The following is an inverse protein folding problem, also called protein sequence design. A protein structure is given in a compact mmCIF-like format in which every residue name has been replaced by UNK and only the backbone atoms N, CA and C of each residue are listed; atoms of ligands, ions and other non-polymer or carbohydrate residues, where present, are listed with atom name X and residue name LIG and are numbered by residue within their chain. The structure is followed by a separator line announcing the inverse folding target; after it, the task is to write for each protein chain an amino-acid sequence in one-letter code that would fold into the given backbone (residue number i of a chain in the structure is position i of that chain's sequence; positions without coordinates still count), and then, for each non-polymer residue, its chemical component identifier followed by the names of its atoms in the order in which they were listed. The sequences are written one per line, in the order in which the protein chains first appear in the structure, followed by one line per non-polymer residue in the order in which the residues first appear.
data_IF_937344929793
#
_entry.id   IF_937344929793
#
_cell.length_a   1.000
_cell.length_b   1.000
_cell.length_c   1.000
_cell.angle_alpha   90.00
_cell.angle_beta   90.00
_cell.angle_gamma   90.00
#
_symmetry.space_group_name_H-M   'P 1'
#
loop_
_entity.id
_entity.type
_entity.pdbx_description
1 polymer ?
#
# COMPACT_ATOMS: atom_id res chain seq x y z
N UNK A 1 -58.98 64.33 31.96
CA UNK A 1 -56.89 64.05 31.93
C UNK A 1 -57.47 62.96 31.69
N UNK A 2 -57.07 62.55 30.47
CA UNK A 2 -56.55 60.86 30.44
C UNK A 2 -55.58 60.49 30.63
N UNK A 3 -55.36 59.56 31.01
CA UNK A 3 -53.90 58.80 30.89
C UNK A 3 -53.66 57.85 29.67
N UNK A 4 -52.23 58.26 28.82
CA UNK A 4 -52.29 57.36 28.31
C UNK A 4 -50.86 56.72 28.21
N UNK A 5 -51.63 55.23 28.09
CA UNK A 5 -50.37 53.69 28.59
C UNK A 5 -49.95 53.84 27.25
N UNK A 6 -48.37 53.53 27.15
CA UNK A 6 -47.61 53.08 26.17
C UNK A 6 -47.06 51.74 26.34
N UNK A 7 -47.67 51.23 25.41
CA UNK A 7 -47.21 49.82 25.43
C UNK A 7 -46.27 49.67 24.63
N UNK A 8 -45.10 49.06 25.38
CA UNK A 8 -44.00 48.48 24.32
C UNK A 8 -43.68 47.39 24.24
N UNK A 9 -43.72 47.10 22.85
CA UNK A 9 -43.77 46.13 22.16
C UNK A 9 -42.13 45.26 21.99
N UNK A 10 -41.55 44.71 22.97
CA UNK A 10 -40.54 44.16 22.52
C UNK A 10 -40.59 42.52 21.59
N UNK A 11 -40.01 43.12 20.34
CA UNK A 11 -39.84 42.34 19.24
C UNK A 11 -38.60 41.69 19.52
N UNK A 12 -38.66 40.13 20.42
CA UNK A 12 -37.59 39.48 20.38
C UNK A 12 -37.19 38.88 18.97
N UNK A 13 -36.39 39.32 18.15
CA UNK A 13 -35.59 38.43 17.05
C UNK A 13 -34.84 37.47 17.40
N UNK A 14 -35.52 36.36 17.65
CA UNK A 14 -34.82 34.94 17.81
C UNK A 14 -34.00 35.10 16.37
N UNK A 15 -32.80 35.25 16.41
CA UNK A 15 -31.73 35.01 15.79
C UNK A 15 -31.17 33.37 15.35
N UNK A 16 -31.86 32.56 14.85
CA UNK A 16 -31.74 30.83 14.44
C UNK A 16 -29.95 31.46 13.55
N UNK A 17 -28.95 31.77 14.27
CA UNK A 17 -28.23 31.28 13.74
C UNK A 17 -28.32 29.47 13.17
N UNK A 18 -28.40 28.96 12.40
CA UNK A 18 -27.82 27.75 11.62
C UNK A 18 -26.83 27.73 11.69
N UNK A 19 -26.11 27.21 12.17
CA UNK A 19 -24.44 26.00 11.88
C UNK A 19 -24.56 25.75 10.93
N UNK A 20 -24.21 26.25 9.24
CA UNK A 20 -24.15 25.21 8.66
C UNK A 20 -23.01 24.77 8.44
N UNK A 21 -23.01 23.41 8.93
CA UNK A 21 -22.15 22.53 9.41
C UNK A 21 -21.61 22.30 7.73
N UNK A 22 -20.45 22.89 7.22
CA UNK A 22 -19.63 22.62 6.08
C UNK A 22 -19.79 21.12 5.97
N UNK A 23 -19.89 21.04 5.00
CA UNK A 23 -19.84 19.44 4.65
C UNK A 23 -18.38 19.04 4.92
N UNK A 24 -17.97 18.06 5.08
CA UNK A 24 -16.51 17.63 5.35
C UNK A 24 -15.86 17.14 3.94
N UNK A 25 -14.64 17.87 3.90
CA UNK A 25 -14.35 17.76 2.58
C UNK A 25 -13.56 16.90 1.89
N UNK A 26 -13.39 16.25 0.68
CA UNK A 26 -13.17 14.71 0.20
C UNK A 26 -12.05 14.40 1.32
N UNK A 27 -12.09 12.97 1.45
CA UNK A 27 -10.94 12.17 1.46
C UNK A 27 -10.43 11.67 0.58
N UNK A 28 -8.92 12.00 0.51
CA UNK A 28 -7.54 11.76 -0.32
C UNK A 28 -7.10 10.04 -0.02
N UNK A 29 -7.74 9.45 -0.94
CA UNK A 29 -6.83 7.45 -1.01
C UNK A 29 -5.80 7.99 -1.50
N UNK A 30 -4.81 7.81 -0.60
CA UNK A 30 -3.36 7.34 -2.03
C UNK A 30 -3.52 6.00 -1.85
N UNK A 31 -3.05 5.38 -3.46
CA UNK A 31 -2.39 3.76 -3.96
C UNK A 31 -1.20 3.92 -4.35
N UNK A 32 -0.57 3.12 -4.17
CA UNK A 32 0.67 2.62 -4.79
C UNK A 32 0.63 2.24 -6.17
N UNK A 33 1.42 1.83 -7.08
CA UNK A 33 1.52 1.87 -8.26
C UNK A 33 1.42 0.29 -8.67
N UNK A 34 0.49 -0.44 -8.47
CA UNK A 34 0.05 -1.86 -8.33
C UNK A 34 0.06 -2.30 -9.85
N UNK A 35 -0.71 -1.51 -11.08
CA UNK A 35 -0.76 -1.88 -12.49
C UNK A 35 0.35 -1.25 -13.07
N UNK A 36 1.08 -1.32 -14.19
CA UNK A 36 2.08 -0.93 -14.92
C UNK A 36 1.80 1.05 -15.52
N UNK A 37 0.81 1.21 -15.58
CA UNK A 37 0.64 2.76 -15.68
C UNK A 37 -0.40 3.06 -14.79
N UNK A 38 -0.76 4.63 -14.44
CA UNK A 38 -0.92 5.15 -13.74
C UNK A 38 -2.85 4.92 -14.10
N UNK A 39 -3.04 5.31 -14.92
CA UNK A 39 -4.38 5.26 -15.76
C UNK A 39 -5.25 3.63 -15.58
N UNK A 40 -4.33 2.51 -15.91
CA UNK A 40 -4.78 1.43 -15.55
C UNK A 40 -4.63 1.14 -13.90
N UNK A 41 -3.64 1.47 -12.86
CA UNK A 41 -4.07 1.72 -11.41
C UNK A 41 -5.44 2.49 -11.10
N UNK A 42 -5.51 3.75 -11.83
CA UNK A 42 -6.75 4.52 -11.27
C UNK A 42 -7.96 3.76 -11.86
N UNK A 43 -7.81 2.94 -13.12
CA UNK A 43 -9.28 2.33 -13.12
C UNK A 43 -9.52 1.28 -12.16
N UNK A 44 -7.94 0.52 -11.93
CA UNK A 44 -8.11 -0.91 -11.00
C UNK A 44 -8.94 -0.02 -9.82
N UNK A 45 -8.42 0.86 -9.34
CA UNK A 45 -8.86 1.09 -7.82
C UNK A 45 -10.20 2.43 -7.91
N UNK A 46 -10.42 2.75 -8.83
CA UNK A 46 -11.43 3.41 -8.91
C UNK A 46 -12.85 3.06 -7.90
N UNK A 47 -13.29 1.61 -7.99
CA UNK A 47 -14.92 1.24 -7.52
C UNK A 47 -14.30 1.09 -6.36
N UNK A 48 -13.39 1.21 -6.00
CA UNK A 48 -12.83 0.74 -4.04
C UNK A 48 -13.34 2.57 -4.02
N UNK A 49 -12.65 3.48 -4.20
CA UNK A 49 -12.43 4.77 -4.25
C UNK A 49 -14.55 5.02 -4.25
N UNK A 50 -15.14 4.68 -4.74
CA UNK A 50 -16.54 5.20 -4.70
C UNK A 50 -17.11 4.64 -4.41
N UNK A 51 -16.76 2.93 -3.77
CA UNK A 51 -17.64 2.20 -2.81
C UNK A 51 -17.49 2.67 -1.41
N UNK A 52 -16.43 3.38 -0.63
CA UNK A 52 -15.82 4.19 0.31
C UNK A 52 -16.33 5.41 0.30
N UNK A 53 -16.15 6.02 -0.92
CA UNK A 53 -17.14 7.40 -0.60
C UNK A 53 -18.74 7.03 -0.26
N UNK A 54 -19.00 6.10 -1.07
CA UNK A 54 -20.94 5.47 -0.59
C UNK A 54 -21.29 5.06 0.75
N UNK A 55 -19.66 4.64 1.34
CA UNK A 55 -20.01 3.75 2.65
C UNK A 55 -19.74 4.75 3.79
N UNK A 56 -19.30 5.77 3.56
CA UNK A 56 -18.54 7.08 4.37
C UNK A 56 -19.83 8.16 4.42
N UNK A 57 -20.31 8.35 3.32
CA UNK A 57 -21.36 9.02 2.57
C UNK A 57 -20.73 10.82 2.35
N UNK A 58 -19.34 10.75 2.01
CA UNK A 58 -18.26 11.38 1.91
C UNK A 58 -17.26 11.49 0.74
N UNK A 59 -17.17 12.26 -0.34
CA UNK A 59 -16.36 12.07 -1.73
C UNK A 59 -14.85 11.36 -0.86
N UNK A 60 -14.21 10.61 -1.97
CA UNK A 60 -13.02 10.05 -2.12
C UNK A 60 -12.24 10.14 -2.88
N UNK A 61 -11.13 10.78 -3.31
CA UNK A 61 -10.67 11.23 -4.00
C UNK A 61 -9.19 10.31 -4.28
N UNK A 62 -9.54 9.28 -5.56
CA UNK A 62 -8.35 8.76 -5.95
C UNK A 62 -6.95 9.25 -6.23
N UNK A 63 -5.37 9.05 -5.34
CA UNK A 63 -4.83 9.20 -5.81
C UNK A 63 -3.85 8.08 -6.04
N UNK A 64 -3.29 7.94 -7.62
CA UNK A 64 -1.83 7.22 -7.67
C UNK A 64 -0.72 7.82 -7.80
N UNK A 65 0.38 7.28 -6.32
CA UNK A 65 1.52 7.37 -6.45
C UNK A 65 2.73 6.91 -6.92
N UNK A 66 3.26 7.42 -7.67
CA UNK A 66 4.61 6.32 -8.86
C UNK A 66 5.14 5.66 -8.22
N UNK A 67 5.50 5.86 -6.91
CA UNK A 67 6.50 5.21 -5.79
C UNK A 67 6.46 5.06 -4.35
N UNK A 68 6.86 4.08 -3.83
CA UNK A 68 6.16 3.43 -2.98
C UNK A 68 6.73 4.46 -1.66
N UNK A 69 7.56 4.63 -2.06
CA UNK A 69 8.34 6.18 -0.38
C UNK A 69 7.63 7.14 -0.66
N UNK A 70 7.37 7.38 -1.67
CA UNK A 70 6.23 8.91 -2.47
C UNK A 70 4.89 8.58 -1.85
N UNK A 71 4.62 7.45 -1.78
CA UNK A 71 3.17 7.19 -0.65
C UNK A 71 3.12 6.85 0.59
N UNK A 72 4.59 6.50 0.68
CA UNK A 72 4.61 6.60 2.82
C UNK A 72 4.90 7.95 3.30
N UNK A 73 5.74 8.92 2.18
CA UNK A 73 5.38 10.33 2.17
C UNK A 73 4.79 11.06 2.41
N UNK A 74 3.76 11.04 1.54
CA UNK A 74 2.28 11.31 1.51
C UNK A 74 1.19 11.59 2.12
N UNK A 75 1.31 9.64 2.73
CA UNK A 75 0.71 9.89 4.09
C UNK A 75 0.85 10.29 5.08
N UNK A 76 2.26 10.15 5.58
CA UNK A 76 3.15 11.16 6.65
C UNK A 76 3.09 12.76 6.65
N UNK A 77 2.94 12.98 5.51
CA UNK A 77 2.71 14.44 5.82
C UNK A 77 1.07 14.99 5.31
N UNK A 78 0.22 14.30 5.42
CA UNK A 78 -1.13 14.77 5.25
C UNK A 78 -1.73 15.03 3.96
N UNK A 79 -0.63 14.66 3.01
CA UNK A 79 -1.18 14.92 1.18
C UNK A 79 -2.14 14.72 0.85
N UNK A 80 -2.26 12.48 1.87
CA UNK A 80 -3.28 12.06 1.40
C UNK A 80 -3.62 11.80 2.98
N UNK A 81 -5.20 11.37 3.12
CA UNK A 81 -5.57 10.67 4.45
C UNK A 81 -5.89 9.50 5.00
N UNK A 82 -5.83 9.12 3.81
CA UNK A 82 -5.92 7.12 3.67
C UNK A 82 -5.32 6.86 3.01
N UNK A 83 -4.46 5.53 3.05
CA UNK A 83 -3.56 5.16 1.99
C UNK A 83 -3.67 3.30 1.76
N UNK A 84 -3.42 2.72 0.95
CA UNK A 84 -3.64 1.55 0.71
C UNK A 84 -2.45 1.36 -0.22
N UNK A 85 -0.93 0.42 0.65
CA UNK A 85 0.02 0.76 0.44
C UNK A 85 0.85 -0.51 1.27
N UNK A 86 1.87 -0.87 0.42
CA UNK A 86 2.97 -2.10 0.95
C UNK A 86 3.38 -2.18 2.30
N UNK A 87 3.47 -2.50 3.03
CA UNK A 87 3.85 -3.24 4.55
C UNK A 87 5.09 -1.91 4.79
N UNK A 88 6.07 -2.40 3.89
CA UNK A 88 7.34 -1.42 4.56
C UNK A 88 6.99 0.51 4.59
N UNK A 89 6.29 1.02 3.34
CA UNK A 89 5.83 1.95 2.67
C UNK A 89 4.76 2.55 4.64
N UNK A 90 4.33 1.48 4.77
CA UNK A 90 3.20 1.48 5.58
C UNK A 90 4.32 2.23 7.10
N UNK A 91 5.19 1.09 7.02
CA UNK A 91 5.99 1.17 8.60
C UNK A 91 7.56 2.48 8.58
N UNK A 92 7.28 3.16 7.76
CA UNK A 92 7.61 4.14 6.98
C UNK A 92 7.24 5.29 7.89
N UNK A 93 5.53 5.78 7.07
CA UNK A 93 4.91 6.54 7.51
C UNK A 93 4.35 6.35 8.92
N UNK A 94 4.26 5.35 9.74
CA UNK A 94 3.96 4.80 11.32
C UNK A 94 5.47 5.36 11.98
N UNK A 95 6.78 5.08 11.53
CA UNK A 95 8.03 5.22 12.31
C UNK A 95 7.96 7.03 12.17
N UNK A 96 7.46 7.44 11.00
CA UNK A 96 8.10 9.37 10.76
C UNK A 96 6.85 9.83 11.57
N UNK A 97 5.79 9.71 11.00
CA UNK A 97 4.45 10.42 11.48
C UNK A 97 3.50 10.16 12.23
N UNK A 98 3.65 9.15 12.65
CA UNK A 98 2.46 8.22 13.54
C UNK A 98 1.08 7.32 12.83
N UNK A 99 1.37 7.54 11.37
CA UNK A 99 0.17 6.85 10.56
C UNK A 99 -0.10 5.40 11.18
N UNK A 100 -1.43 4.94 11.33
CA UNK A 100 -2.21 3.39 11.93
C UNK A 100 -2.48 3.48 10.99
N UNK A 101 -2.13 1.66 10.95
CA UNK A 101 -3.02 1.03 10.06
C UNK A 101 -4.69 0.30 10.72
N UNK A 102 -5.40 0.38 9.65
CA UNK A 102 -7.31 -0.10 10.02
C UNK A 102 -7.29 -1.84 9.71
N UNK A 103 -6.63 -1.91 8.86
CA UNK A 103 -6.98 -3.06 8.15
C UNK A 103 -5.76 -3.68 7.23
N UNK A 104 -5.45 -5.06 6.85
CA UNK A 104 -4.79 -5.64 6.08
C UNK A 104 -5.80 -6.50 4.90
N UNK A 105 -5.31 -6.10 3.53
CA UNK A 105 -5.98 -6.96 2.27
C UNK A 105 -5.48 -8.07 2.30
N UNK A 106 -6.92 -8.95 2.18
CA UNK A 106 -6.47 -10.67 1.87
C UNK A 106 -6.37 -11.08 0.68
N UNK A 107 -5.24 -11.39 0.25
CA UNK A 107 -5.36 -12.23 -1.50
C UNK A 107 -5.44 -13.76 -0.97
N UNK A 108 -6.10 -14.38 -2.00
CA UNK A 108 -7.03 -15.80 -1.77
C UNK A 108 -7.33 -16.29 -0.47
N UNK A 109 -7.83 -14.92 0.48
CA UNK A 109 -8.32 -15.36 1.84
C UNK A 109 -7.22 -14.89 2.72
N UNK A 110 -5.98 -14.85 2.38
CA UNK A 110 -4.73 -14.81 3.31
C UNK A 110 -4.18 -13.57 3.56
N UNK A 111 -3.72 -13.04 4.66
CA UNK A 111 -2.89 -11.36 4.89
C UNK A 111 -1.75 -11.66 4.71
N UNK A 112 -1.12 -12.10 4.05
CA UNK A 112 0.16 -12.72 4.08
C UNK A 112 0.38 -12.90 2.40
N UNK A 113 2.01 -12.59 2.22
CA UNK A 113 2.26 -12.82 0.61
C UNK A 113 4.20 -12.91 0.78
N UNK A 114 4.64 -13.46 0.01
CA UNK A 114 5.86 -13.52 -0.40
C UNK A 114 6.92 -12.51 -1.09
N UNK A 115 7.85 -12.34 -0.66
CA UNK A 115 9.32 -11.75 -1.85
C UNK A 115 9.72 -12.98 -2.23
N UNK A 116 10.33 -12.63 -3.55
CA UNK A 116 10.99 -13.51 -4.23
C UNK A 116 12.34 -13.00 -5.17
N UNK A 117 13.08 -13.64 -5.43
CA UNK A 117 13.95 -13.37 -6.30
C UNK A 117 14.18 -14.48 -7.23
N UNK A 118 14.02 -13.57 -8.75
CA UNK A 118 13.69 -14.47 -9.72
C UNK A 118 14.51 -14.35 -10.44
N UNK A 119 14.92 -15.70 -11.62
CA UNK A 119 15.90 -15.64 -12.23
C UNK A 119 15.51 -16.46 -14.01
N UNK A 120 16.04 -15.82 -14.67
CA UNK A 120 15.46 -16.98 -15.82
C UNK A 120 16.60 -18.33 -15.99
N UNK A 121 15.54 -19.52 -16.21
CA UNK A 121 16.07 -20.93 -16.03
C UNK A 121 17.42 -20.99 -16.77
N UNK A 122 17.33 -20.49 -18.25
CA UNK A 122 18.20 -20.72 -18.77
C UNK A 122 19.78 -19.77 -18.50
N UNK A 123 19.69 -19.00 -17.20
CA UNK A 123 20.86 -18.35 -16.99
C UNK A 123 21.82 -19.33 -16.30
N UNK A 124 21.77 -20.60 -16.28
CA UNK A 124 22.37 -21.69 -15.30
C UNK A 124 22.24 -21.21 -13.56
N UNK A 125 21.54 -20.05 -13.22
CA UNK A 125 22.00 -19.55 -12.02
C UNK A 125 20.83 -20.53 -11.24
N UNK A 126 20.72 -21.08 -10.09
CA UNK A 126 20.63 -21.73 -9.08
C UNK A 126 20.12 -21.35 -7.45
N UNK A 127 21.07 -20.41 -7.25
CA UNK A 127 21.22 -19.62 -5.89
C UNK A 127 21.87 -18.63 -5.88
N UNK A 128 21.65 -17.67 -4.41
CA UNK A 128 21.84 -16.73 -4.15
C UNK A 128 23.31 -16.66 -4.79
N UNK A 129 24.35 -17.41 -4.16
CA UNK A 129 25.50 -17.71 -4.59
C UNK A 129 25.88 -17.33 -5.90
N UNK A 130 25.54 -18.00 -6.64
CA UNK A 130 25.51 -17.88 -8.27
C UNK A 130 25.22 -16.49 -9.20
N UNK A 131 24.91 -15.28 -7.95
CA UNK A 131 24.78 -13.70 -8.34
C UNK A 131 25.83 -13.34 -8.59
N UNK A 132 26.99 -13.87 -7.45
CA UNK A 132 28.05 -13.04 -7.94
C UNK A 132 28.67 -12.25 -8.94
N UNK A 133 28.80 -11.19 -9.41
CA UNK A 133 29.33 -10.74 -10.57
C UNK A 133 28.31 -10.63 -11.25
N UNK A 134 26.79 -11.03 -11.05
CA UNK A 134 25.90 -10.72 -11.98
C UNK A 134 24.95 -9.39 -12.21
N UNK A 135 23.95 -9.13 -12.66
CA UNK A 135 22.97 -7.74 -12.60
C UNK A 135 22.26 -8.19 -11.84
N UNK A 136 21.41 -7.00 -11.28
CA UNK A 136 20.31 -7.53 -10.18
C UNK A 136 19.81 -6.39 -10.12
N UNK A 137 18.36 -6.66 -10.18
CA UNK A 137 17.70 -5.54 -10.15
C UNK A 137 16.87 -5.30 -8.77
N UNK A 138 16.45 -4.26 -7.52
CA UNK A 138 15.62 -4.17 -7.08
C UNK A 138 14.91 -3.01 -7.32
N UNK A 139 13.16 -3.49 -6.87
CA UNK A 139 12.50 -2.73 -7.30
C UNK A 139 12.82 -0.93 -6.14
N UNK A 140 11.54 -0.39 -6.01
CA UNK A 140 11.66 0.88 -5.27
C UNK A 140 12.13 0.83 -4.03
N UNK A 141 13.01 1.61 -3.50
CA UNK A 141 13.30 2.05 -2.56
C UNK A 141 12.19 1.94 -1.11
N UNK A 142 11.04 2.12 -1.34
CA UNK A 142 9.55 2.31 -0.75
C UNK A 142 9.23 0.64 -0.46
N UNK A 143 9.70 -0.12 -1.33
CA UNK A 143 8.93 -1.25 -1.47
C UNK A 143 9.55 -2.72 -0.40
N UNK A 144 8.57 -3.61 0.14
CA UNK A 144 9.13 -4.48 0.95
C UNK A 144 9.76 -5.97 -0.02
N UNK A 145 9.21 -5.99 -0.77
CA UNK A 145 9.15 -7.43 -1.08
C UNK A 145 10.34 -7.46 -2.41
N UNK A 146 10.52 -6.26 -3.12
CA UNK A 146 11.54 -5.56 -4.02
C UNK A 146 12.95 -5.18 -3.55
N UNK A 147 12.24 -4.77 -2.36
CA UNK A 147 13.71 -3.63 -1.65
C UNK A 147 13.94 -4.28 -0.35
N UNK A 148 13.49 -3.98 0.63
CA UNK A 148 13.70 -4.16 2.09
C UNK A 148 14.12 -5.76 2.62
N UNK A 149 13.22 -6.56 2.67
CA UNK A 149 13.28 -8.14 2.81
C UNK A 149 14.46 -9.10 1.94
N UNK A 150 14.80 -8.64 0.86
CA UNK A 150 15.99 -9.01 -0.21
C UNK A 150 17.60 -8.46 0.39
N UNK A 151 17.53 -6.85 0.67
CA UNK A 151 18.41 -6.44 1.33
C UNK A 151 18.44 -7.13 2.95
N UNK A 152 17.74 -7.49 3.28
CA UNK A 152 18.24 -7.88 5.06
C UNK A 152 18.37 -9.08 4.63
N UNK A 153 18.01 -9.96 3.77
CA UNK A 153 18.28 -11.77 3.10
C UNK A 153 19.92 -11.32 2.71
N UNK A 154 19.66 -10.25 2.04
CA UNK A 154 21.96 -10.47 1.75
C UNK A 154 22.85 -10.07 2.88
N UNK A 155 22.37 -9.01 3.76
CA UNK A 155 23.19 -8.76 5.12
C UNK A 155 23.07 -9.86 5.79
N UNK A 156 22.05 -10.76 6.23
CA UNK A 156 22.23 -11.62 7.45
C UNK A 156 23.05 -13.21 6.07
N UNK A 157 23.48 -13.36 4.91
CA UNK A 157 24.30 -14.04 4.26
C UNK A 157 26.18 -13.28 4.28
N UNK A 158 26.01 -11.75 4.73
CA UNK A 158 27.11 -11.09 4.71
C UNK A 158 27.97 -10.30 3.03
N UNK A 159 27.00 -10.39 2.56
CA UNK A 159 26.29 -9.67 1.54
C UNK A 159 26.19 -8.51 0.94
N UNK A 160 26.99 -7.80 0.73
CA UNK A 160 27.24 -6.16 0.31
C UNK A 160 26.87 -6.22 -1.71
N UNK A 161 25.43 -5.52 -1.52
CA UNK A 161 24.84 -6.18 -2.92
C UNK A 161 25.90 -4.68 -3.42
N UNK A 162 26.53 -3.74 -3.28
CA UNK A 162 27.44 -2.85 -4.08
C UNK A 162 28.57 -3.30 -4.42
N UNK A 163 29.10 -4.60 -3.71
CA UNK A 163 30.47 -4.96 -4.26
C UNK A 163 30.01 -6.56 -4.72
N UNK A 164 28.74 -7.40 -4.63
CA UNK A 164 28.84 -8.45 -4.47
C UNK A 164 28.40 -8.18 -6.23
N UNK A 165 27.02 -7.95 -6.52
CA UNK A 165 26.74 -7.51 -8.18
C UNK A 165 27.85 -6.95 -8.94
N UNK A 166 27.93 -7.27 -10.52
CA UNK A 166 28.52 -6.28 -11.28
C UNK A 166 27.70 -4.89 -11.31
N UNK A 167 26.16 -5.28 -11.81
CA UNK A 167 25.62 -3.68 -11.68
C UNK A 167 23.91 -4.12 -10.80
N UNK A 168 24.05 -3.14 -10.17
CA UNK A 168 22.29 -3.07 -9.04
C UNK A 168 21.42 -2.08 -10.02
N UNK A 169 20.19 -1.99 -10.35
CA UNK A 169 19.41 -1.06 -11.17
C UNK A 169 18.10 -1.50 -10.20
N UNK A 170 17.44 -0.11 -10.14
CA UNK A 170 16.33 0.24 -9.00
C UNK A 170 15.02 0.06 -10.32
N UNK A 171 13.95 -0.61 -10.41
CA UNK A 171 12.97 -0.03 -11.29
C UNK A 171 11.82 -1.52 -10.72
N UNK A 172 10.47 -1.05 -11.49
CA UNK A 172 9.52 -1.73 -11.08
C UNK A 172 9.15 -2.78 -11.68
N UNK A 173 8.44 -3.48 -10.33
CA UNK A 173 8.23 -5.18 -10.38
C UNK A 173 7.92 -6.09 -11.95
N UNK A 174 7.35 -5.20 -12.80
CA UNK A 174 6.80 -5.98 -13.80
C UNK A 174 7.87 -5.85 -15.22
N UNK A 175 8.48 -4.84 -14.60
CA UNK A 175 9.56 -4.78 -15.74
C UNK A 175 10.56 -5.54 -15.01
N UNK A 176 11.11 -5.95 -13.45
CA UNK A 176 11.93 -6.78 -13.56
C UNK A 176 11.50 -8.23 -14.26
N UNK A 177 10.12 -8.81 -13.99
CA UNK A 177 10.13 -10.02 -14.29
C UNK A 177 10.06 -9.99 -16.12
N UNK A 178 9.54 -8.84 -16.78
CA UNK A 178 9.89 -8.80 -18.29
C UNK A 178 11.53 -9.02 -18.46
N UNK A 179 12.36 -8.51 -18.15
CA UNK A 179 13.88 -8.37 -18.12
C UNK A 179 14.52 -9.56 -17.74
N UNK A 180 13.98 -10.28 -16.85
CA UNK A 180 14.70 -11.59 -16.26
C UNK A 180 14.27 -12.51 -17.52
N UNK A 181 12.55 -12.54 -18.04
CA UNK A 181 12.45 -13.61 -18.89
C UNK A 181 12.49 -13.46 -19.84
N UNK A 182 13.63 -12.08 -20.28
CA UNK A 182 14.27 -11.97 -21.93
C UNK A 182 15.54 -12.25 -21.67
N UNK A 183 16.39 -12.33 -20.58
CA UNK A 183 17.42 -12.54 -20.51
C UNK A 183 18.47 -11.16 -20.20
N UNK A 184 17.47 -10.15 -20.34
CA UNK A 184 18.33 -8.62 -20.30
C UNK A 184 18.69 -8.32 -18.90
N UNK A 185 18.28 -8.66 -17.78
CA UNK A 185 18.82 -8.87 -16.67
C UNK A 185 19.12 -10.59 -16.06
N UNK A 186 19.99 -10.31 -15.04
CA UNK A 186 20.17 -11.91 -14.50
C UNK A 186 19.46 -12.21 -13.31
N UNK A 187 19.23 -11.55 -12.83
CA UNK A 187 18.30 -11.61 -11.60
C UNK A 187 17.42 -10.84 -10.61
N UNK A 188 16.46 -10.73 -10.39
CA UNK A 188 15.77 -9.52 -9.36
C UNK A 188 14.64 -9.99 -8.34
N UNK A 189 14.33 -8.86 -7.65
CA UNK A 189 13.28 -8.69 -6.46
C UNK A 189 12.14 -8.64 -6.52
N UNK A 190 11.41 -9.66 -6.14
CA UNK A 190 9.68 -9.29 -6.96
C UNK A 190 9.05 -10.12 -6.14
N UNK A 191 7.79 -10.28 -5.90
CA UNK A 191 6.69 -11.20 -5.09
C UNK A 191 6.00 -11.60 -5.96
N UNK A 192 5.59 -12.80 -4.82
CA UNK A 192 4.99 -13.89 -5.56
C UNK A 192 3.14 -13.53 -6.56
N UNK A 193 2.80 -12.73 -5.91
CA UNK A 193 1.86 -12.28 -6.43
C UNK A 193 1.60 -11.24 -8.11
N UNK A 194 3.15 -10.75 -7.84
CA UNK A 194 3.04 -10.14 -9.28
C UNK A 194 3.87 -10.72 -10.62
N UNK A 195 4.55 -11.59 -9.80
CA UNK A 195 4.81 -13.05 -11.23
C UNK A 195 3.38 -13.94 -11.05
N UNK A 196 2.33 -13.99 -10.00
CA UNK A 196 1.41 -15.22 -10.84
C UNK A 196 0.56 -14.33 -11.81
N UNK A 197 0.26 -12.85 -11.06
CA UNK A 197 -0.47 -12.24 -12.28
C UNK A 197 -0.28 -12.12 -13.39
N UNK A 198 1.56 -11.67 -13.57
CA UNK A 198 2.10 -11.68 -14.70
C UNK A 198 1.76 -13.24 -15.69
N UNK A 199 1.84 -13.96 -15.09
CA UNK A 199 1.44 -15.61 -15.74
C UNK A 199 0.25 -15.50 -16.39
N UNK A 200 -1.03 -15.69 -15.34
CA UNK A 200 -1.96 -15.72 -15.85
C UNK A 200 -2.85 -14.51 -16.72
N UNK A 201 -1.98 -13.32 -16.51
CA UNK A 201 -2.49 -12.57 -18.24
C UNK A 201 -1.34 -12.84 -19.39
N UNK A 202 -0.65 -14.05 -19.28
CA UNK A 202 0.16 -14.21 -20.29
C UNK A 202 1.25 -13.11 -20.85
N UNK A 203 1.53 -12.50 -20.15
CA UNK A 203 2.84 -11.66 -19.86
C UNK A 203 3.98 -12.12 -19.77
N UNK A 204 3.92 -13.05 -18.93
CA UNK A 204 5.48 -13.76 -19.31
C UNK A 204 5.01 -15.50 -19.04
N UNK A 205 6.05 -16.31 -19.45
CA UNK A 205 5.63 -17.78 -19.24
C UNK A 205 5.98 -18.38 -17.83
N UNK A 206 5.51 -19.28 -17.10
CA UNK A 206 6.24 -19.91 -15.68
C UNK A 206 7.50 -20.47 -16.14
N UNK A 207 7.93 -21.11 -17.05
CA UNK A 207 8.55 -21.35 -17.80
C UNK A 207 9.85 -20.49 -17.64
N UNK A 208 9.92 -19.56 -17.95
CA UNK A 208 10.47 -18.43 -17.73
C UNK A 208 11.26 -17.70 -16.46
N UNK A 209 10.24 -17.66 -15.63
CA UNK A 209 10.64 -17.43 -14.70
C UNK A 209 10.83 -18.08 -13.55
N UNK A 210 12.53 -18.50 -13.19
CA UNK A 210 12.64 -19.17 -11.97
C UNK A 210 12.30 -18.73 -10.69
N UNK A 211 12.06 -19.08 -9.49
CA UNK A 211 12.25 -18.92 -8.24
C UNK A 211 13.70 -18.97 -7.96
N UNK A 212 14.51 -18.30 -7.27
CA UNK A 212 15.88 -19.07 -6.63
C UNK A 212 15.89 -18.89 -4.99
N UNK A 213 15.04 -17.88 -4.51
CA UNK A 213 14.76 -17.86 -3.12
C UNK A 213 13.43 -16.98 -2.92
N UNK A 214 12.92 -17.52 -1.89
CA UNK A 214 11.19 -16.90 -0.86
C UNK A 214 11.48 -16.92 -0.15
N UNK A 215 11.12 -15.30 0.76
CA UNK A 215 11.04 -14.98 2.02
C UNK A 215 10.18 -16.06 2.79
N UNK A 216 10.10 -15.90 4.29
CA UNK A 216 9.02 -16.48 5.34
C UNK A 216 7.75 -15.41 4.72
N UNK A 217 6.90 -15.72 4.93
CA UNK A 217 5.62 -15.03 5.11
C UNK A 217 5.74 -13.46 5.40
N UNK A 218 5.04 -12.59 4.62
CA UNK A 218 5.30 -11.22 4.92
C UNK A 218 3.93 -10.50 5.21
N UNK A 219 3.34 -9.74 5.78
CA UNK A 219 2.34 -8.98 6.75
C UNK A 219 1.70 -9.09 4.98
N UNK A 220 0.55 -8.63 4.97
CA UNK A 220 -0.02 -7.84 3.29
C UNK A 220 -0.26 -6.79 3.27
N UNK A 221 -0.62 -6.11 2.30
CA UNK A 221 -0.52 -4.52 1.88
C UNK A 221 -1.62 -3.94 3.00
N UNK A 222 -1.16 -2.64 3.94
CA UNK A 222 -1.90 -2.13 4.66
C UNK A 222 -2.88 -1.05 4.14
N UNK A 223 -4.27 -1.01 4.37
CA UNK A 223 -4.99 0.19 4.41
C UNK A 223 -4.60 0.90 5.79
N UNK A 224 -3.68 1.90 5.78
CA UNK A 224 -3.57 2.99 6.74
C UNK A 224 -4.56 4.24 6.57
N UNK A 225 -4.06 5.23 8.08
CA UNK A 225 -4.97 6.56 7.96
C UNK A 225 -3.66 7.31 8.48
N UNK A 226 -3.58 8.45 8.18
CA UNK A 226 -2.78 9.25 8.70
C UNK A 226 -2.54 9.75 10.03
N UNK A 227 -1.83 10.29 10.64
CA UNK A 227 -2.23 10.28 12.10
C UNK A 227 -2.88 11.46 12.60
N UNK A 228 -3.27 12.49 11.60
CA UNK A 228 -4.55 13.75 11.42
C UNK A 228 -5.49 12.96 11.91
N UNK A 229 -5.97 11.84 10.63
CA UNK A 229 -7.24 11.21 10.77
C UNK A 229 -7.33 10.84 11.96
N UNK A 230 -6.47 9.69 12.35
CA UNK A 230 -6.47 8.60 13.66
C UNK A 230 -7.15 9.44 14.64
N UNK A 231 -7.07 11.00 15.10
CA UNK A 231 -7.75 11.62 16.36
C UNK A 231 -9.55 11.43 15.99
N UNK A 232 -9.88 11.26 14.89
CA UNK A 232 -11.54 11.36 14.34
C UNK A 232 -11.90 9.66 14.39
N UNK A 233 -11.74 9.51 15.93
CA UNK A 233 -12.30 7.84 15.93
C UNK A 233 -13.50 7.37 15.06
N UNK A 234 -14.49 8.26 15.29
CA UNK A 234 -15.83 7.70 14.80
C UNK A 234 -15.38 7.34 13.10
N UNK A 235 -14.78 8.28 12.40
CA UNK A 235 -14.73 8.21 10.59
C UNK A 235 -13.54 6.83 10.68
N UNK A 236 -12.38 6.63 11.63
CA UNK A 236 -11.61 5.53 11.56
C UNK A 236 -12.19 4.07 11.67
N UNK A 237 -13.50 4.11 12.41
CA UNK A 237 -14.22 2.73 12.86
C UNK A 237 -15.28 2.84 11.61
N UNK A 238 -16.00 3.70 10.97
CA UNK A 238 -16.79 3.92 9.74
C UNK A 238 -16.04 2.91 8.81
N UNK A 239 -14.17 4.27 8.80
CA UNK A 239 -13.66 3.29 7.43
C UNK A 239 -13.93 1.56 7.65
N UNK A 240 -12.92 1.49 8.91
CA UNK A 240 -12.78 0.17 8.75
C UNK A 240 -13.76 -1.23 8.94
N UNK A 241 -15.53 -0.58 9.12
CA UNK A 241 -16.70 -1.21 9.12
C UNK A 241 -17.02 -1.25 7.77
N UNK A 242 -16.65 -0.11 6.73
CA UNK A 242 -16.71 -0.32 5.50
C UNK A 242 -15.48 -1.34 5.03
N UNK A 243 -14.47 -1.53 5.14
CA UNK A 243 -13.66 -2.28 4.59
C UNK A 243 -13.35 -3.72 4.89
N UNK A 244 -14.16 -3.77 5.99
CA UNK A 244 -14.62 -5.12 6.72
C UNK A 244 -15.80 -5.87 5.75
N UNK A 245 -16.75 -5.30 5.28
CA UNK A 245 -17.94 -5.89 4.55
C UNK A 245 -17.53 -5.85 3.25
N UNK A 246 -16.49 -5.14 2.93
CA UNK A 246 -16.34 -6.03 1.21
C UNK A 246 -16.36 -7.15 0.73
N UNK A 247 -16.16 -7.86 1.55
CA UNK A 247 -16.08 -9.22 1.55
C UNK A 247 -17.09 -10.04 0.69
N UNK A 248 -18.47 -9.51 1.49
CA UNK A 248 -19.97 -9.89 1.04
C UNK A 248 -20.19 -9.08 0.20
N UNK A 249 -19.53 -7.84 -0.72
CA UNK A 249 -20.23 -7.04 -1.39
C UNK A 249 -19.48 -7.06 -2.84
N UNK A 250 -18.26 -8.03 -2.84
CA UNK A 250 -17.69 -8.86 -4.02
C UNK A 250 -18.73 -9.46 -4.26
N UNK A 251 -19.62 -10.36 -3.71
CA UNK A 251 -20.62 -11.20 -4.30
C UNK A 251 -21.78 -10.74 -5.36
N UNK A 252 -21.83 -9.16 -5.12
CA UNK A 252 -22.75 -8.46 -5.70
C UNK A 252 -21.72 -7.34 -6.64
N UNK A 253 -20.74 -7.02 -6.26
CA UNK A 253 -19.57 -6.15 -7.26
C UNK A 253 -18.29 -6.88 -7.07
N UNK A 254 -18.17 -7.85 -8.35
CA UNK A 254 -17.11 -8.36 -8.03
C UNK A 254 -15.59 -7.71 -8.75
N UNK A 255 -16.26 -7.13 -9.04
CA UNK A 255 -14.77 -5.94 -9.54
C UNK A 255 -14.07 -4.80 -8.84
N UNK A 256 -15.27 -4.56 -7.51
CA UNK A 256 -14.49 -4.03 -6.69
C UNK A 256 -13.14 -3.75 -5.88
N UNK A 257 -12.58 -4.89 -5.97
CA UNK A 257 -11.09 -5.43 -5.73
C UNK A 257 -10.67 -6.08 -7.08
N UNK A 258 -9.32 -5.93 -7.27
CA UNK A 258 -8.62 -6.65 -8.18
C UNK A 258 -8.68 -8.07 -7.93
N UNK A 259 -8.39 -8.94 -9.07
CA UNK A 259 -8.52 -10.18 -8.72
C UNK A 259 -7.55 -11.07 -7.97
N UNK A 260 -8.00 -12.04 -7.21
CA UNK A 260 -7.95 -12.83 -6.42
C UNK A 260 -7.74 -11.81 -4.89
N UNK A 261 -7.97 -10.36 -4.73
CA UNK A 261 -7.95 -9.63 -3.34
C UNK A 261 -9.71 -9.71 -3.24
N UNK A 262 -9.57 -10.54 -2.15
CA UNK A 262 -11.27 -11.11 -1.59
C UNK A 262 -11.98 -10.63 -0.09
N UNK A 263 -11.15 -9.33 -0.19
CA UNK A 263 -11.48 -8.57 1.35
C UNK A 263 -10.32 -7.81 1.94
N UNK A 264 -10.90 -7.67 3.22
CA UNK A 264 -9.72 -7.02 4.48
C UNK A 264 -9.58 -7.81 5.81
N UNK A 265 -9.12 -8.00 6.38
CA UNK A 265 -9.11 -7.99 7.78
C UNK A 265 -8.50 -7.19 8.97
N UNK A 266 -9.39 -6.55 10.26
CA UNK A 266 -8.97 -5.83 10.77
C UNK A 266 -7.28 -6.33 11.52
N UNK A 267 -6.11 -5.25 11.78
CA UNK A 267 -4.92 -5.70 11.90
C UNK A 267 -4.25 -4.09 12.77
N UNK A 268 -3.25 -4.51 13.23
CA UNK A 268 -3.10 -3.28 14.21
C UNK A 268 -1.33 -3.34 13.69
N UNK A 269 -0.90 -2.35 14.33
CA UNK A 269 0.63 -2.11 13.84
C UNK A 269 1.65 -3.33 14.40
N UNK A 270 1.42 -4.09 15.51
CA UNK A 270 2.06 -5.47 16.04
C UNK A 270 1.77 -6.53 14.76
N UNK A 271 1.41 -6.29 13.80
CA UNK A 271 1.25 -7.05 12.48
C UNK A 271 2.36 -6.89 11.69
N UNK A 272 2.73 -5.33 11.72
CA UNK A 272 4.05 -4.91 10.88
C UNK A 272 5.18 -5.00 11.35
N UNK A 273 5.05 -5.80 12.88
CA UNK A 273 7.17 -5.85 13.64
C UNK A 273 7.51 -6.25 12.48
N UNK A 274 7.61 -7.37 11.86
CA UNK A 274 8.39 -8.61 11.52
C UNK A 274 9.14 -7.30 10.36
N UNK A 275 8.39 -6.45 9.85
CA UNK A 275 9.12 -5.37 8.75
C UNK A 275 10.04 -4.15 9.11
N UNK A 276 9.23 -3.95 10.58
CA UNK A 276 10.04 -3.33 11.50
C UNK A 276 11.50 -3.54 11.81
N UNK A 277 11.34 -4.47 11.94
CA UNK A 277 12.73 -5.19 12.73
C UNK A 277 13.42 -5.69 11.47
N UNK A 278 13.31 -5.75 10.45
CA UNK A 278 14.20 -5.55 9.39
C UNK A 278 14.56 -4.32 8.73
N UNK A 279 13.99 -3.67 9.30
CA UNK A 279 14.17 -1.71 8.28
C UNK A 279 15.17 -1.75 9.63
N UNK A 280 15.32 -2.15 11.07
CA UNK A 280 16.14 -1.57 12.00
C UNK A 280 17.19 -2.13 11.92
N UNK A 281 16.92 -3.43 11.75
CA UNK A 281 18.40 -4.34 11.38
C UNK A 281 19.40 -4.09 10.10
N UNK A 282 18.53 -3.43 9.17
CA UNK A 282 19.34 -3.00 7.62
C UNK A 282 19.87 -1.64 8.18
N UNK A 283 19.63 -0.52 9.32
CA UNK A 283 19.74 0.45 9.49
C UNK A 283 18.94 1.15 8.38
N UNK A 284 17.92 0.67 7.57
CA UNK A 284 16.69 1.80 6.55
C UNK A 284 15.85 2.26 7.63
N UNK A 285 15.77 2.01 9.12
CA UNK A 285 14.98 2.57 9.92
C UNK A 285 15.53 2.95 11.33
N UNK A 286 15.81 4.32 11.66
CA UNK A 286 16.25 4.77 12.64
C UNK A 286 16.40 4.09 14.08
N UNK A 287 16.61 4.13 15.05
CA UNK A 287 15.98 3.31 16.37
C UNK A 287 15.23 4.94 16.59
N UNK A 288 14.02 4.78 17.63
CA UNK A 288 13.39 5.60 18.00
C UNK A 288 14.18 5.84 19.86
#
# INVERSE_FOLDING_TARGET
MPRWIHAFVILVLSLSGGFANAEPGPLKLGVGLFQPDKEKNDATYRPLADYLAKRLGREVKLFTVDTWEGLAKSLANGETDIALMGPWGYVLANHSAGAQVVATILYDGKPEYFAIIVTNPKSGINSIQDLKGKTFAFGDKGSTSGYLIPSYHFQKQGIDPDTFFSKVIYTKHQAIETQVTRGELDAGADYNRNRNAMIEQGLIKAEDSKIIWQSDPLPNDAFAVSADLVTNRALVNQLQAALMAIGAELKQTPNLLPAHYVGFVAKDNSFYKPIRDAGLATGKLAPK
#
